data_IF_718768660072
#
_entry.id   IF_718768660072
#
_cell.length_a   1.000
_cell.length_b   1.000
_cell.length_c   1.000
_cell.angle_alpha   90.00
_cell.angle_beta   90.00
_cell.angle_gamma   90.00
#
_symmetry.space_group_name_H-M   'P 1'
#
loop_
_entity.id
_entity.type
_entity.pdbx_description
1 polymer ?
#
# COMPACT_ATOMS: atom_id res chain seq x y z
N UNK A 1 12.60 15.92 13.60
CA UNK A 1 11.96 14.69 14.03
C UNK A 1 11.39 14.40 15.73
N UNK A 2 10.52 15.09 15.96
CA UNK A 2 10.09 14.86 17.52
C UNK A 2 8.67 13.90 17.41
N UNK A 3 9.17 12.50 17.88
CA UNK A 3 7.94 11.74 17.25
C UNK A 3 7.94 11.65 19.07
N UNK A 4 6.79 11.35 19.62
CA UNK A 4 6.28 11.33 20.86
C UNK A 4 6.55 9.49 21.39
N UNK A 5 6.88 9.14 21.13
CA UNK A 5 7.69 7.56 20.79
C UNK A 5 9.19 7.40 21.33
N UNK A 6 9.32 8.29 22.21
CA UNK A 6 10.74 7.88 22.49
C UNK A 6 11.15 6.04 22.64
N UNK A 7 12.41 5.89 23.28
CA UNK A 7 12.93 4.39 23.24
C UNK A 7 12.19 4.30 24.96
N UNK A 8 12.39 5.07 25.86
CA UNK A 8 12.19 4.33 26.83
C UNK A 8 10.21 4.20 27.02
N UNK A 9 9.55 5.56 26.36
CA UNK A 9 8.37 5.43 26.34
C UNK A 9 7.89 4.13 25.46
N UNK A 10 8.62 3.16 24.37
CA UNK A 10 8.24 1.83 24.15
C UNK A 10 8.15 1.13 24.81
N UNK A 11 9.58 1.04 25.94
CA UNK A 11 10.03 -0.01 26.80
C UNK A 11 8.80 -0.01 27.53
N UNK A 12 8.52 1.32 28.22
CA UNK A 12 7.26 1.35 29.61
C UNK A 12 5.95 0.03 28.87
N UNK A 13 5.85 0.66 27.13
CA UNK A 13 4.37 0.45 27.06
C UNK A 13 4.34 -1.29 26.59
N UNK A 14 5.53 -1.98 26.09
CA UNK A 14 5.83 -2.88 26.10
C UNK A 14 5.76 -3.79 27.50
N UNK A 15 6.17 -3.43 28.20
CA UNK A 15 6.19 -3.69 29.65
C UNK A 15 4.59 -4.14 30.09
N UNK A 16 3.76 -2.56 29.83
CA UNK A 16 2.29 -2.79 30.27
C UNK A 16 1.48 -3.97 29.24
N UNK A 17 1.80 -3.61 27.93
CA UNK A 17 1.32 -5.27 27.01
C UNK A 17 1.50 -6.30 27.12
N UNK A 18 2.83 -6.39 27.82
CA UNK A 18 3.17 -7.74 28.46
C UNK A 18 2.11 -8.04 29.80
N UNK A 19 2.00 -6.92 30.69
CA UNK A 19 1.58 -7.44 31.78
C UNK A 19 -0.46 -8.03 31.39
N UNK A 20 -0.62 -7.33 30.34
CA UNK A 20 -2.49 -7.29 30.30
C UNK A 20 -2.40 -8.06 29.27
N UNK A 21 -1.77 -8.53 28.46
CA UNK A 21 -2.22 -9.16 27.61
C UNK A 21 -3.03 -9.48 26.33
N UNK A 22 -3.11 -7.83 25.75
CA UNK A 22 -4.39 -8.30 24.94
C UNK A 22 -4.92 -9.27 23.79
N UNK A 23 -3.68 -9.55 23.27
CA UNK A 23 -3.34 -11.15 22.29
C UNK A 23 -4.66 -12.13 22.72
N UNK A 24 -4.43 -12.49 23.84
CA UNK A 24 -5.30 -13.69 24.87
C UNK A 24 -7.01 -13.31 23.79
N UNK A 25 -7.25 -12.03 24.05
CA UNK A 25 -8.74 -11.86 24.11
C UNK A 25 -8.62 -11.72 22.45
N UNK A 26 -8.34 -11.71 21.97
CA UNK A 26 -8.42 -11.43 20.00
C UNK A 26 -8.88 -12.44 19.50
N UNK A 27 -9.99 -12.39 19.26
CA UNK A 27 -10.97 -12.57 18.29
C UNK A 27 -10.78 -12.67 16.80
N UNK A 28 -9.70 -13.21 16.16
CA UNK A 28 -9.36 -12.28 15.08
C UNK A 28 -10.66 -13.00 14.01
N UNK A 29 -10.69 -13.21 13.01
CA UNK A 29 -11.89 -13.18 11.69
C UNK A 29 -12.48 -14.73 11.88
N UNK A 30 -13.14 -15.34 12.50
CA UNK A 30 -13.98 -16.57 12.54
C UNK A 30 -14.59 -17.23 11.36
N UNK A 31 -15.08 -16.02 10.56
CA UNK A 31 -15.18 -16.44 9.45
C UNK A 31 -15.05 -16.73 7.73
N UNK A 32 -15.27 -17.24 6.84
CA UNK A 32 -14.21 -17.38 5.59
C UNK A 32 -14.12 -16.04 5.43
N UNK A 33 -15.16 -15.12 5.01
CA UNK A 33 -15.74 -13.63 4.91
C UNK A 33 -14.34 -12.64 5.16
N UNK A 34 -14.09 -12.91 6.52
CA UNK A 34 -13.25 -12.36 7.72
C UNK A 34 -11.97 -12.51 7.25
N UNK A 35 -11.66 -13.74 7.03
CA UNK A 35 -10.49 -13.93 6.66
C UNK A 35 -10.16 -13.64 5.36
N UNK A 36 -10.65 -14.02 4.24
CA UNK A 36 -10.31 -12.51 3.33
C UNK A 36 -10.01 -11.91 3.11
N UNK A 37 -11.06 -11.20 4.12
CA UNK A 37 -10.78 -9.28 3.91
C UNK A 37 -9.53 -9.13 4.52
N UNK A 38 -9.27 -9.93 5.55
CA UNK A 38 -8.11 -9.59 6.26
C UNK A 38 -6.73 -10.32 5.42
N UNK A 39 -6.63 -11.41 4.76
CA UNK A 39 -5.54 -11.30 3.86
C UNK A 39 -5.34 -10.19 2.81
N UNK A 40 -6.14 -9.76 2.15
CA UNK A 40 -5.97 -8.69 1.42
C UNK A 40 -5.19 -7.53 2.52
N UNK A 41 -5.23 -7.13 3.92
CA UNK A 41 -4.69 -5.94 4.05
C UNK A 41 -3.27 -5.60 4.45
N UNK A 42 -2.49 -7.29 3.26
CA UNK A 42 -1.03 -7.03 3.05
C UNK A 42 -0.54 -6.12 2.21
N UNK A 43 -1.88 -5.90 1.01
CA UNK A 43 -1.66 -5.23 -0.31
C UNK A 43 -2.09 -3.76 0.36
N UNK A 44 -0.55 -2.63 -0.21
CA UNK A 44 -0.97 -1.74 0.11
C UNK A 44 -1.27 -0.36 -1.17
N UNK A 45 -2.07 -0.68 -2.56
CA UNK A 45 -2.09 -0.71 -3.41
C UNK A 45 -0.95 -0.46 -4.48
N UNK A 46 -1.27 0.09 -5.28
CA UNK A 46 0.05 -0.24 -6.41
C UNK A 46 -0.27 -0.23 -7.40
N UNK A 47 -1.18 -0.84 -8.35
CA UNK A 47 -1.93 -0.79 -9.47
C UNK A 47 -2.18 0.65 -10.05
N UNK A 48 -2.59 1.09 -9.43
CA UNK A 48 -3.10 2.78 -9.79
C UNK A 48 -2.10 3.60 -10.09
N UNK A 49 -0.87 3.56 -9.49
CA UNK A 49 0.45 4.15 -9.64
C UNK A 49 0.77 3.19 -11.10
N UNK A 50 1.11 2.49 -11.07
CA UNK A 50 1.78 1.17 -12.53
C UNK A 50 0.88 1.89 -13.91
N UNK A 51 -1.00 1.60 -13.23
CA UNK A 51 -1.81 2.26 -14.47
C UNK A 51 -1.37 3.30 -14.91
N UNK A 52 -1.40 4.36 -14.27
CA UNK A 52 -0.64 5.90 -14.74
C UNK A 52 0.31 6.19 -15.44
N UNK A 53 1.32 5.56 -15.02
CA UNK A 53 2.58 5.35 -15.55
C UNK A 53 2.30 4.64 -17.18
N UNK A 54 1.70 3.37 -17.20
CA UNK A 54 0.90 3.15 -18.52
C UNK A 54 0.39 3.53 -19.25
N UNK A 55 -0.76 4.43 -18.98
CA UNK A 55 -1.30 5.82 -19.68
C UNK A 55 -0.40 6.57 -20.23
N UNK A 56 0.90 7.45 -19.11
CA UNK A 56 1.44 8.07 -19.60
C UNK A 56 2.37 7.59 -20.80
N UNK A 57 3.05 6.22 -20.61
CA UNK A 57 3.30 6.07 -21.65
C UNK A 57 2.85 6.17 -22.99
N UNK A 58 2.23 5.11 -23.19
CA UNK A 58 0.90 5.57 -24.44
C UNK A 58 0.66 6.45 -25.02
N UNK A 59 0.14 7.53 -23.82
CA UNK A 59 0.13 8.93 -24.24
C UNK A 59 1.50 9.42 -25.23
N UNK A 60 2.50 9.07 -24.90
CA UNK A 60 3.59 9.94 -25.56
C UNK A 60 3.80 9.08 -26.61
N UNK A 61 3.94 7.93 -26.50
CA UNK A 61 3.98 7.00 -28.08
C UNK A 61 3.02 7.38 -29.48
N UNK A 62 1.57 7.76 -28.37
CA UNK A 62 0.29 8.10 -29.47
C UNK A 62 0.62 9.47 -29.86
N UNK A 63 1.45 10.66 -28.57
CA UNK A 63 1.96 11.63 -29.55
C UNK A 63 2.94 11.59 -30.62
N UNK A 64 3.97 10.93 -30.98
CA UNK A 64 4.84 10.42 -31.53
C UNK A 64 4.37 9.59 -32.63
N UNK A 65 3.73 9.05 -33.01
CA UNK A 65 2.26 8.57 -33.94
C UNK A 65 1.93 9.47 -35.22
N UNK A 66 1.39 10.41 -33.66
CA UNK A 66 0.38 11.43 -34.53
C UNK A 66 1.04 12.52 -35.05
N UNK A 67 2.31 12.76 -34.61
CA UNK A 67 3.23 14.12 -34.92
C UNK A 67 3.67 14.15 -36.50
N UNK A 68 3.01 14.66 -37.40
CA UNK A 68 3.03 14.94 -38.80
C UNK A 68 4.14 15.24 -39.28
N UNK A 69 5.40 15.08 -38.82
CA UNK A 69 7.05 15.23 -38.80
C UNK A 69 6.86 13.94 -39.43
N UNK A 70 7.03 12.29 -38.71
CA UNK A 70 7.27 11.17 -38.73
C UNK A 70 5.67 10.70 -39.61
N UNK A 71 4.73 11.33 -39.66
CA UNK A 71 3.80 10.69 -40.96
C UNK A 71 4.27 10.95 -41.96
N UNK A 72 4.56 11.91 -42.41
CA UNK A 72 5.00 12.52 -43.17
C UNK A 72 6.26 11.34 -44.10
N UNK A 73 6.95 10.55 -43.63
CA UNK A 73 8.18 10.15 -44.08
C UNK A 73 8.14 8.44 -44.55
N UNK A 74 6.87 8.12 -44.72
CA UNK A 74 6.08 6.74 -44.99
C UNK A 74 5.14 7.15 -46.39
#
# INVERSE_FOLDING_TARGET
MNSPWTPERRARQAEAIKKWQPWLRSTGPRSKSGKARSATNAWKGGHRRMMRDDVREIRGLLKELSDPVTTARL
#
